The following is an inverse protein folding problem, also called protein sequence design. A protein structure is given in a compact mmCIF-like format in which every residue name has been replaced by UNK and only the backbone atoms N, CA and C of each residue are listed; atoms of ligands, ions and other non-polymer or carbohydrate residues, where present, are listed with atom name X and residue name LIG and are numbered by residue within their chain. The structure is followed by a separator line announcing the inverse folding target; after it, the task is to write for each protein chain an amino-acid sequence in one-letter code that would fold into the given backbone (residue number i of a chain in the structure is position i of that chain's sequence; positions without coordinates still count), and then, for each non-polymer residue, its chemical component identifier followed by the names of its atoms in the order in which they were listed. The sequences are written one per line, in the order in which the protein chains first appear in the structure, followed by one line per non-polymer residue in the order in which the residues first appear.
data_IF_371938305271
#
_entry.id   IF_371938305271
#
_cell.length_a   1.000
_cell.length_b   1.000
_cell.length_c   1.000
_cell.angle_alpha   90.00
_cell.angle_beta   90.00
_cell.angle_gamma   90.00
#
_symmetry.space_group_name_H-M   'P 1'
#
loop_
_entity.id
_entity.type
_entity.pdbx_description
1 polymer ?
#
# COMPACT_ATOMS: atom_id res chain seq x y z
N UNK A 1 -14.56 32.85 25.96
CA UNK A 1 -14.05 32.21 27.60
C UNK A 1 -13.07 31.77 26.58
N UNK A 2 -11.16 31.93 27.70
CA UNK A 2 -10.68 31.81 27.20
C UNK A 2 -10.18 31.08 28.49
N UNK A 3 -9.82 29.52 28.05
CA UNK A 3 -9.91 27.99 29.09
C UNK A 3 -8.10 28.80 29.50
N UNK A 4 -7.72 28.85 30.42
CA UNK A 4 -6.78 28.97 31.09
C UNK A 4 -6.04 27.37 31.47
N UNK A 5 -5.69 26.65 30.58
CA UNK A 5 -4.83 25.22 30.73
C UNK A 5 -3.70 25.69 31.70
N UNK A 6 -3.24 24.97 32.77
CA UNK A 6 -2.84 25.48 34.33
C UNK A 6 -1.13 25.05 33.48
N UNK A 7 -0.29 25.81 33.59
CA UNK A 7 0.98 25.74 32.74
C UNK A 7 2.23 24.38 33.34
N UNK A 8 1.71 23.63 34.37
CA UNK A 8 1.88 22.06 34.63
C UNK A 8 1.41 21.08 33.32
N UNK A 9 0.36 21.59 32.97
CA UNK A 9 0.18 20.53 31.60
C UNK A 9 0.86 20.57 30.54
N UNK A 10 0.65 21.71 29.81
CA UNK A 10 1.70 22.58 29.06
C UNK A 10 3.16 22.06 29.28
N UNK A 11 3.66 22.18 30.04
CA UNK A 11 5.41 21.60 30.08
C UNK A 11 4.77 20.04 30.14
N UNK A 12 4.33 19.15 30.18
CA UNK A 12 4.49 17.81 30.07
C UNK A 12 4.01 17.29 28.85
N UNK A 13 2.88 18.06 27.92
CA UNK A 13 2.24 18.24 27.01
C UNK A 13 3.39 18.16 25.78
N UNK A 14 4.03 19.95 25.82
CA UNK A 14 5.51 19.76 25.12
C UNK A 14 6.75 18.85 25.29
N UNK A 15 6.92 18.45 26.30
CA UNK A 15 7.99 17.62 26.50
C UNK A 15 7.62 16.59 25.89
N UNK A 16 6.55 15.87 25.69
CA UNK A 16 5.68 14.29 25.21
C UNK A 16 6.15 14.50 23.72
N UNK A 17 5.38 15.56 23.48
CA UNK A 17 5.70 15.72 21.66
C UNK A 17 7.02 16.10 21.33
N UNK A 18 7.69 16.68 21.63
CA UNK A 18 9.54 16.56 21.55
C UNK A 18 10.43 15.63 21.09
N UNK A 19 10.09 14.99 22.12
CA UNK A 19 10.45 13.09 22.09
C UNK A 19 10.13 12.68 20.99
N UNK A 20 9.05 12.54 20.95
CA UNK A 20 8.23 12.07 19.84
C UNK A 20 8.62 12.60 18.41
N UNK A 21 8.97 13.35 17.97
CA UNK A 21 8.97 14.25 16.83
C UNK A 21 10.59 14.49 16.71
N UNK A 22 11.30 14.38 17.63
CA UNK A 22 12.64 14.90 17.14
C UNK A 22 13.75 13.82 18.63
N UNK A 23 13.65 13.15 18.51
CA UNK A 23 14.38 11.97 19.39
C UNK A 23 16.12 12.48 19.61
N UNK A 24 16.45 12.21 18.41
CA UNK A 24 18.11 12.75 18.47
C UNK A 24 18.61 13.96 19.34
N UNK A 25 17.47 15.03 19.12
CA UNK A 25 17.94 16.83 19.70
C UNK A 25 17.33 16.58 20.79
N UNK A 26 16.89 15.64 22.25
CA UNK A 26 16.28 15.64 22.81
C UNK A 26 17.56 14.71 24.15
N UNK A 27 18.07 13.95 23.26
CA UNK A 27 19.37 13.16 23.54
C UNK A 27 20.40 14.11 23.72
N UNK A 28 20.78 14.83 22.98
CA UNK A 28 21.86 15.68 22.43
C UNK A 28 21.66 17.15 23.66
N UNK A 29 20.58 17.44 23.47
CA UNK A 29 20.11 18.31 24.45
C UNK A 29 20.21 17.96 25.82
N UNK A 30 19.64 16.59 26.65
CA UNK A 30 19.88 16.32 27.87
C UNK A 30 21.59 16.00 27.99
N UNK A 31 22.49 15.45 27.15
CA UNK A 31 23.46 15.66 27.24
C UNK A 31 24.33 16.94 27.33
N UNK A 32 24.43 17.82 26.67
CA UNK A 32 24.61 18.96 27.01
C UNK A 32 24.42 19.70 28.42
N UNK A 33 23.32 19.71 28.57
CA UNK A 33 23.03 20.24 29.73
C UNK A 33 23.43 19.58 31.03
N UNK A 34 23.60 17.99 30.70
CA UNK A 34 24.09 16.93 32.25
C UNK A 34 26.06 18.40 32.19
N UNK A 35 26.52 17.91 30.74
CA UNK A 35 27.84 18.53 30.56
C UNK A 35 28.09 20.22 31.12
N UNK A 36 27.08 20.70 31.55
CA UNK A 36 27.51 21.90 31.98
C UNK A 36 28.03 23.25 31.34
N UNK A 37 27.54 22.96 29.81
CA UNK A 37 28.03 23.60 28.80
C UNK A 37 26.96 24.49 28.87
N UNK A 38 25.86 25.04 28.95
CA UNK A 38 24.95 25.91 28.89
C UNK A 38 24.50 27.02 29.90
N UNK A 39 25.45 27.73 29.87
CA UNK A 39 25.09 28.71 30.96
C UNK A 39 24.46 30.09 30.61
N UNK A 40 23.76 29.77 31.20
CA UNK A 40 22.13 30.65 31.25
C UNK A 40 20.80 30.12 30.72
N UNK A 41 20.13 30.52 31.84
CA UNK A 41 18.49 30.00 30.89
C UNK A 41 17.79 30.89 30.06
N UNK A 42 18.34 32.04 29.61
CA UNK A 42 18.08 32.94 28.83
C UNK A 42 18.35 32.25 27.41
N UNK A 43 19.57 31.85 26.71
CA UNK A 43 19.63 30.69 25.54
C UNK A 43 18.75 29.73 25.32
N UNK A 44 18.26 29.17 26.28
CA UNK A 44 17.42 27.92 25.78
C UNK A 44 16.10 28.44 26.08
N UNK A 45 15.37 29.32 26.16
CA UNK A 45 14.71 30.46 26.43
C UNK A 45 14.22 31.01 25.06
N UNK A 46 15.64 31.78 24.04
CA UNK A 46 15.83 31.97 23.08
C UNK A 46 15.17 30.98 22.09
N UNK A 47 15.50 29.98 21.79
CA UNK A 47 15.93 28.52 21.40
C UNK A 47 14.20 28.20 20.74
N UNK A 48 13.32 27.77 22.39
CA UNK A 48 12.22 27.37 22.19
C UNK A 48 11.16 28.43 21.86
N UNK A 49 10.99 29.95 21.60
CA UNK A 49 10.95 31.02 21.56
C UNK A 49 10.99 31.14 19.80
N UNK A 50 11.91 31.02 19.37
CA UNK A 50 12.24 30.85 18.13
C UNK A 50 11.49 29.71 16.94
N UNK A 51 11.59 28.48 17.90
CA UNK A 51 10.63 27.44 17.42
C UNK A 51 9.23 27.63 17.54
N UNK A 52 8.90 27.93 18.72
CA UNK A 52 7.29 28.19 18.70
C UNK A 52 6.64 29.44 18.25
N UNK A 53 7.89 30.82 17.14
CA UNK A 53 7.80 31.51 16.88
C UNK A 53 7.67 31.15 15.22
N UNK A 54 8.26 30.40 14.93
CA UNK A 54 8.24 29.91 14.01
C UNK A 54 7.51 29.23 13.60
N UNK A 55 6.67 28.17 14.08
CA UNK A 55 5.55 27.42 13.57
C UNK A 55 4.16 27.89 14.30
N UNK A 56 4.28 29.21 14.54
CA UNK A 56 3.47 30.19 14.84
C UNK A 56 3.18 30.83 13.37
N UNK A 57 4.18 31.18 12.95
CA UNK A 57 4.37 32.05 11.67
C UNK A 57 3.92 31.05 10.64
N UNK A 58 4.68 29.85 10.15
CA UNK A 58 3.67 28.94 9.32
C UNK A 58 2.29 28.74 9.73
N UNK A 59 1.69 28.54 10.93
CA UNK A 59 0.03 28.34 10.91
C UNK A 59 -0.42 29.52 10.34
N UNK A 60 0.14 30.81 10.52
CA UNK A 60 -0.59 32.36 10.20
C UNK A 60 -0.38 32.19 8.88
N UNK A 61 0.47 32.05 8.11
CA UNK A 61 0.78 31.69 6.72
C UNK A 61 -0.08 30.81 6.10
N UNK A 62 -0.45 29.73 6.22
CA UNK A 62 -1.43 28.88 6.29
C UNK A 62 -3.07 28.90 6.15
N UNK A 63 -2.84 29.74 7.77
CA UNK A 63 -4.63 30.28 8.01
C UNK A 63 -4.94 31.64 7.15
N UNK A 64 -3.94 32.30 6.29
CA UNK A 64 -3.93 33.50 6.10
C UNK A 64 -4.80 33.49 4.50
N UNK A 65 -4.16 32.30 4.12
CA UNK A 65 -4.56 31.73 2.59
C UNK A 65 -5.92 31.45 2.16
N UNK A 66 -6.35 30.31 3.46
CA UNK A 66 -7.49 29.84 3.16
C UNK A 66 -8.66 31.32 3.96
N UNK A 67 -8.19 32.40 4.71
CA UNK A 67 -9.03 32.94 5.63
C UNK A 67 -9.00 34.62 3.68
N UNK A 68 -7.63 34.42 3.32
CA UNK A 68 -8.18 35.38 2.34
C UNK A 68 -8.88 34.61 0.67
N UNK A 69 -9.19 33.35 1.04
CA UNK A 69 -10.04 32.76 0.22
C UNK A 69 -11.58 32.88 0.60
N UNK A 70 -11.61 32.78 1.78
CA UNK A 70 -12.82 33.26 2.48
C UNK A 70 -13.64 34.51 2.29
N UNK A 71 -12.22 35.41 2.77
CA UNK A 71 -12.76 36.58 2.77
C UNK A 71 -13.15 37.52 1.29
N UNK A 72 -12.43 36.60 0.44
CA UNK A 72 -12.98 36.80 -1.44
C UNK A 72 -14.15 36.48 -1.42
N UNK A 73 -14.45 35.32 -0.78
CA UNK A 73 -16.05 34.71 -1.15
C UNK A 73 -16.92 35.41 -0.61
N UNK A 74 -16.54 36.18 0.81
CA UNK A 74 -17.52 37.16 1.38
C UNK A 74 -18.02 38.11 0.60
N UNK A 75 -16.53 38.65 0.06
CA UNK A 75 -16.69 40.45 -0.37
C UNK A 75 -17.66 40.18 -1.98
N UNK A 76 -17.22 39.10 -2.75
CA UNK A 76 -18.13 38.42 -3.68
C UNK A 76 -19.21 38.95 -3.44
N UNK A 77 -20.10 38.07 -2.57
CA UNK A 77 -21.37 37.90 -1.95
C UNK A 77 -21.99 39.29 -1.50
N UNK A 78 -20.74 40.31 -0.53
CA UNK A 78 -21.70 41.84 -0.38
C UNK A 78 -21.34 42.48 -1.16
N UNK A 79 -20.91 42.21 -2.41
CA UNK A 79 -20.66 43.20 -4.21
C UNK A 79 -22.11 43.28 -4.50
N UNK A 80 -22.93 42.26 -4.19
CA UNK A 80 -24.39 42.07 -4.91
C UNK A 80 -25.26 42.89 -4.95
N UNK A 81 -25.54 43.83 -4.14
CA UNK A 81 -26.34 44.85 -3.78
C UNK A 81 -26.56 45.68 -4.74
N UNK A 82 -27.61 45.75 -5.40
CA UNK A 82 -27.66 46.19 -6.78
C UNK A 82 -27.59 45.44 -8.09
N UNK A 83 -27.18 44.31 -8.61
CA UNK A 83 -27.19 43.54 -9.79
C UNK A 83 -28.20 42.38 -9.64
N UNK A 84 -28.74 42.15 -11.29
CA UNK A 84 -29.91 41.52 -11.31
C UNK A 84 -29.62 40.03 -10.75
N UNK A 85 -30.84 39.25 -10.60
CA UNK A 85 -30.94 37.76 -10.52
C UNK A 85 -30.15 36.86 -11.34
N UNK A 86 -29.68 37.71 -12.67
CA UNK A 86 -29.22 36.10 -13.67
C UNK A 86 -27.83 36.78 -13.27
N UNK A 87 -27.18 38.20 -12.92
CA UNK A 87 -25.81 38.58 -12.70
C UNK A 87 -25.39 37.69 -11.92
N UNK A 88 -26.00 37.72 -10.35
CA UNK A 88 -25.81 36.79 -9.61
C UNK A 88 -25.19 35.38 -9.87
N UNK A 89 -26.27 34.81 -10.54
CA UNK A 89 -26.12 33.10 -10.57
C UNK A 89 -25.46 33.15 -11.67
N UNK A 90 -24.53 33.82 -12.73
CA UNK A 90 -23.69 33.71 -13.20
C UNK A 90 -22.44 34.18 -12.37
N UNK A 91 -22.44 35.02 -11.71
CA UNK A 91 -20.66 35.00 -11.01
C UNK A 91 -20.68 33.94 -9.55
N UNK A 92 -21.56 33.25 -8.96
CA UNK A 92 -21.85 31.97 -8.47
C UNK A 92 -21.65 30.76 -9.28
N UNK A 93 -21.85 30.75 -10.41
CA UNK A 93 -21.72 29.52 -11.54
C UNK A 93 -19.97 29.90 -11.86
N UNK A 94 -19.79 30.88 -11.63
CA UNK A 94 -18.38 31.19 -12.24
C UNK A 94 -17.28 30.93 -10.80
N UNK A 95 -17.60 31.49 -9.89
CA UNK A 95 -16.92 30.94 -8.84
C UNK A 95 -16.52 28.95 -8.74
N UNK A 96 -17.90 28.47 -8.66
CA UNK A 96 -17.83 27.26 -8.55
C UNK A 96 -17.17 26.27 -9.77
N UNK A 97 -16.93 27.25 -10.89
CA UNK A 97 -16.40 26.51 -12.24
C UNK A 97 -14.83 26.57 -11.09
N UNK A 98 -14.28 28.07 -10.80
CA UNK A 98 -13.13 27.52 -10.24
C UNK A 98 -12.89 26.89 -9.30
N UNK A 99 -13.55 26.94 -8.17
CA UNK A 99 -13.17 25.55 -7.39
C UNK A 99 -13.45 24.61 -7.77
N UNK A 100 -14.16 23.76 -8.75
CA UNK A 100 -14.34 22.92 -9.36
C UNK A 100 -12.87 22.59 -10.37
N UNK A 101 -12.26 23.30 -10.94
CA UNK A 101 -11.11 23.20 -11.54
C UNK A 101 -10.10 23.32 -10.53
N UNK A 102 -9.82 23.40 -9.62
CA UNK A 102 -8.80 23.90 -8.55
C UNK A 102 -8.51 22.25 -8.06
N UNK A 103 -10.10 21.96 -7.57
CA UNK A 103 -10.50 20.58 -7.74
C UNK A 103 -9.63 19.74 -7.50
N UNK A 104 -10.37 19.48 -9.39
CA UNK A 104 -9.89 18.98 -10.28
C UNK A 104 -8.13 18.46 -10.84
N UNK A 105 -7.72 19.64 -10.18
CA UNK A 105 -6.20 19.71 -10.26
C UNK A 105 -5.53 19.20 -9.36
N UNK A 106 -5.95 19.36 -7.90
CA UNK A 106 -5.47 18.57 -6.58
C UNK A 106 -5.38 17.14 -6.81
N UNK A 107 -6.81 16.80 -7.16
CA UNK A 107 -7.13 14.94 -7.52
C UNK A 107 -6.46 14.64 -8.18
N UNK A 108 -5.75 15.04 -9.69
CA UNK A 108 -5.18 14.65 -10.74
C UNK A 108 -3.68 14.85 -9.80
N UNK A 109 -3.40 15.31 -9.33
CA UNK A 109 -2.14 15.49 -8.74
C UNK A 109 -1.64 14.55 -7.21
N UNK A 110 -2.88 14.22 -6.66
CA UNK A 110 -3.11 12.78 -5.69
C UNK A 110 -2.89 11.39 -6.32
N UNK A 111 -3.56 11.65 -7.37
CA UNK A 111 -3.54 10.26 -8.76
C UNK A 111 -2.32 10.48 -8.92
N UNK A 112 -1.47 10.91 -9.80
CA UNK A 112 0.04 10.90 -10.10
C UNK A 112 0.66 10.76 -9.09
N UNK A 113 0.61 10.97 -7.67
CA UNK A 113 1.07 10.87 -6.45
C UNK A 113 1.09 8.82 -5.86
N UNK A 114 0.06 8.81 -6.22
CA UNK A 114 -0.33 7.29 -6.33
C UNK A 114 0.40 6.49 -7.27
N UNK A 115 0.06 6.83 -8.36
CA UNK A 115 1.12 6.19 -9.31
C UNK A 115 2.46 5.84 -9.12
N UNK A 116 3.19 7.20 -8.38
CA UNK A 116 4.36 7.08 -8.06
C UNK A 116 5.05 6.24 -6.89
N UNK A 117 3.99 6.17 -5.89
CA UNK A 117 4.29 5.46 -4.91
C UNK A 117 4.58 3.93 -5.24
N UNK A 118 3.46 3.39 -6.67
CA UNK A 118 3.28 2.07 -6.99
C UNK A 118 4.55 1.81 -7.88
N UNK A 119 5.60 2.99 -8.51
CA UNK A 119 6.71 3.07 -9.31
C UNK A 119 7.67 2.35 -8.44
N UNK A 120 7.56 3.21 -7.48
CA UNK A 120 8.62 3.34 -6.23
C UNK A 120 8.80 2.31 -5.60
N UNK A 121 7.20 1.42 -5.26
CA UNK A 121 7.62 0.34 -4.88
C UNK A 121 8.01 -0.83 -5.70
N UNK A 122 7.31 -0.91 -7.10
CA UNK A 122 8.42 -1.80 -7.96
C UNK A 122 9.93 -1.90 -7.97
N UNK A 123 10.16 -0.66 -8.07
CA UNK A 123 11.31 -0.59 -8.26
C UNK A 123 12.08 -0.77 -7.02
N UNK A 124 11.87 -0.89 -5.87
CA UNK A 124 11.93 -1.92 -4.18
C UNK A 124 12.33 -3.35 -4.47
N UNK A 125 11.24 -3.52 -5.15
CA UNK A 125 10.94 -5.05 -5.62
C UNK A 125 12.00 -5.40 -6.26
N UNK A 126 12.73 -4.78 -7.35
CA UNK A 126 13.69 -5.11 -8.59
C UNK A 126 15.01 -5.51 -7.70
N UNK A 127 14.65 -4.44 -6.67
CA UNK A 127 16.01 -4.37 -5.37
C UNK A 127 15.32 -5.41 -4.54
N UNK A 128 14.46 -6.62 -4.46
CA UNK A 128 14.18 -7.08 -3.24
C UNK A 128 14.09 -6.58 -2.18
N UNK A 129 13.89 -5.33 -1.73
CA UNK A 129 13.84 -4.21 -1.20
C UNK A 129 12.13 -5.00 -0.86
N UNK A 130 11.84 -5.84 -0.29
CA UNK A 130 10.13 -5.80 -0.11
C UNK A 130 9.28 -5.60 1.27
N UNK A 131 10.27 -5.14 2.05
CA UNK A 131 9.68 -3.92 3.44
C UNK A 131 9.37 -2.52 2.99
N UNK A 132 10.17 -1.86 1.77
CA UNK A 132 10.26 -1.09 1.70
C UNK A 132 9.13 -0.76 0.67
N UNK A 133 8.80 -1.70 -0.66
CA UNK A 133 7.90 -1.53 -1.50
C UNK A 133 6.88 -1.58 -0.67
N UNK A 134 6.25 -2.69 0.49
CA UNK A 134 4.93 -2.42 1.34
C UNK A 134 4.83 -1.16 1.95
N UNK A 135 5.27 -0.23 2.15
CA UNK A 135 5.39 0.76 2.78
C UNK A 135 4.67 1.84 1.73
N UNK A 136 5.60 1.78 0.37
CA UNK A 136 5.21 2.59 -0.34
C UNK A 136 3.32 2.12 -1.45
N UNK A 137 3.52 0.96 -0.94
CA UNK A 137 2.31 0.28 -1.68
C UNK A 137 1.18 0.72 -0.40
N UNK A 138 1.50 0.63 0.61
CA UNK A 138 0.36 1.14 1.58
C UNK A 138 -0.15 2.69 1.27
N UNK A 139 1.22 3.49 0.84
CA UNK A 139 0.45 4.90 0.40
C UNK A 139 -0.19 4.70 -1.27
N UNK A 140 0.09 3.94 -2.19
CA UNK A 140 -0.23 4.10 -3.22
C UNK A 140 -1.88 3.75 -3.01
N UNK A 141 -2.45 2.55 -1.96
CA UNK A 141 -3.56 2.17 -1.50
C UNK A 141 -4.15 2.96 -1.00
N UNK A 142 -3.56 4.24 -0.63
CA UNK A 142 -4.81 5.28 0.42
C UNK A 142 -5.32 6.28 -0.99
N UNK A 143 -4.46 6.50 -1.97
CA UNK A 143 -4.61 6.74 -3.37
C UNK A 143 -5.96 6.01 -4.12
N UNK A 144 -5.53 5.02 -4.08
CA UNK A 144 -6.77 4.19 -5.04
C UNK A 144 -6.74 2.79 -4.74
N UNK A 145 -7.85 2.79 -3.82
CA UNK A 145 -8.30 1.51 -2.92
C UNK A 145 -9.10 0.52 -3.22
N UNK A 146 -9.49 0.73 -5.00
CA UNK A 146 -9.97 -0.07 -5.56
C UNK A 146 -9.14 -0.63 -6.63
N UNK A 147 -7.97 0.17 -6.73
CA UNK A 147 -6.85 -1.01 -8.05
C UNK A 147 -6.37 -2.50 -7.44
N UNK A 148 -6.60 -2.99 -8.29
CA UNK A 148 -6.37 -4.88 -7.97
C UNK A 148 -5.21 -4.82 -8.03
N UNK A 149 -4.20 -4.70 -8.42
CA UNK A 149 -2.67 -4.37 -9.11
C UNK A 149 -2.10 -4.27 -7.79
N UNK A 150 -2.66 -3.12 -6.69
CA UNK A 150 -1.70 -2.96 -5.72
C UNK A 150 -2.13 -3.70 -4.79
N UNK A 151 -2.88 -4.49 -4.60
CA UNK A 151 -3.65 -5.53 -3.51
C UNK A 151 -2.31 -6.50 -4.34
N UNK A 152 -2.30 -6.91 -4.93
CA UNK A 152 -1.55 -8.08 -6.10
C UNK A 152 -0.16 -8.12 -5.67
N UNK A 153 0.78 -7.00 -6.09
CA UNK A 153 1.65 -6.10 -5.49
C UNK A 153 1.72 -6.38 -3.90
N UNK A 154 1.15 -5.78 -3.34
CA UNK A 154 1.32 -6.03 -1.45
C UNK A 154 1.38 -7.36 -1.06
N UNK A 155 0.25 -8.17 -2.32
CA UNK A 155 0.62 -9.48 -1.47
C UNK A 155 1.81 -10.34 -1.78
N UNK A 156 2.73 -9.92 -2.74
CA UNK A 156 4.05 -10.44 -3.38
C UNK A 156 4.77 -10.11 -2.14
N UNK A 157 4.78 -8.73 -1.68
CA UNK A 157 5.97 -7.93 -0.63
C UNK A 157 6.03 -8.71 0.54
N UNK A 158 4.90 -9.15 1.01
CA UNK A 158 4.63 -9.52 2.53
C UNK A 158 4.67 -10.87 2.33
N UNK A 159 4.41 -11.58 1.13
CA UNK A 159 4.96 -13.48 1.15
C UNK A 159 6.26 -13.13 1.15
N UNK A 160 7.17 -12.72 0.44
CA UNK A 160 8.31 -12.28 0.55
C UNK A 160 9.19 -11.85 1.45
N UNK A 161 8.47 -10.90 2.42
CA UNK A 161 8.94 -10.73 3.49
C UNK A 161 8.96 -11.73 4.25
N UNK A 162 7.68 -12.65 4.50
CA UNK A 162 7.57 -13.41 5.69
C UNK A 162 8.87 -14.29 5.59
N UNK A 163 9.32 -14.93 4.08
CA UNK A 163 9.95 -15.69 4.03
C UNK A 163 11.87 -15.00 4.76
N UNK A 164 12.00 -13.69 5.15
CA UNK A 164 13.00 -13.41 5.67
C UNK A 164 12.82 -13.23 7.45
N UNK A 165 11.74 -13.75 7.48
CA UNK A 165 11.58 -13.98 9.32
C UNK A 165 12.06 -15.21 9.93
N UNK A 166 12.35 -14.98 11.42
CA UNK A 166 13.26 -16.17 11.74
C UNK A 166 11.72 -16.62 12.76
N UNK A 167 10.90 -15.25 13.36
CA UNK A 167 9.75 -15.31 14.17
C UNK A 167 8.81 -16.70 13.46
N UNK A 168 9.02 -17.56 14.26
CA UNK A 168 7.35 -18.05 13.10
C UNK A 168 5.89 -17.60 13.42
N UNK A 169 5.81 -16.72 14.27
CA UNK A 169 4.45 -15.98 14.57
C UNK A 169 4.62 -14.99 13.77
N UNK A 170 5.10 -13.59 13.62
CA UNK A 170 5.44 -12.56 12.46
C UNK A 170 5.45 -13.13 11.17
N UNK A 171 6.06 -14.67 10.87
CA UNK A 171 6.32 -15.03 9.57
C UNK A 171 4.76 -15.53 9.34
N UNK A 172 3.93 -16.05 9.98
CA UNK A 172 2.40 -16.32 9.92
C UNK A 172 1.83 -15.25 9.57
N UNK A 173 1.80 -14.47 10.31
CA UNK A 173 0.79 -12.76 10.54
C UNK A 173 1.77 -12.68 8.81
N UNK A 174 2.84 -12.23 8.45
CA UNK A 174 2.76 -11.86 7.22
C UNK A 174 2.10 -12.55 6.12
N UNK A 175 2.35 -13.82 5.76
CA UNK A 175 1.40 -14.79 5.14
C UNK A 175 -0.03 -14.70 5.00
N UNK A 176 -0.24 -14.30 6.12
CA UNK A 176 -1.98 -14.30 6.27
C UNK A 176 -2.37 -12.81 5.78
N UNK A 177 -1.42 -11.85 6.01
CA UNK A 177 -1.99 -10.20 5.33
C UNK A 177 -1.32 -10.68 3.88
N UNK A 178 -0.63 -11.18 3.18
CA UNK A 178 -0.14 -11.58 1.70
C UNK A 178 -1.45 -12.25 1.50
N UNK A 179 -2.25 -13.08 1.94
CA UNK A 179 -3.27 -14.20 1.72
C UNK A 179 -4.26 -13.20 2.06
N UNK A 180 -4.58 -11.94 2.79
CA UNK A 180 -6.02 -10.99 2.86
C UNK A 180 -5.54 -10.27 1.38
N UNK A 181 -4.15 -9.46 1.28
CA UNK A 181 -3.82 -8.63 0.06
C UNK A 181 -4.36 -9.32 -1.46
N UNK A 182 -4.13 -10.48 -1.64
CA UNK A 182 -4.92 -11.11 -2.95
C UNK A 182 -6.34 -11.45 -2.56
N UNK A 183 -6.95 -11.54 -2.05
CA UNK A 183 -8.23 -12.22 -1.90
C UNK A 183 -8.75 -10.54 -1.76
N UNK A 184 -8.20 -9.67 -1.47
CA UNK A 184 -8.99 -8.32 -1.91
C UNK A 184 -8.55 -7.42 -3.31
N UNK A 185 -7.70 -8.20 -3.95
CA UNK A 185 -6.93 -8.43 -5.48
C UNK A 185 -8.45 -9.08 -6.05
N UNK A 186 -8.55 -10.08 -5.50
CA UNK A 186 -9.75 -10.88 -6.54
C UNK A 186 -11.31 -10.30 -5.80
N UNK A 187 -11.16 -9.66 -5.28
CA UNK A 187 -12.94 -9.00 -4.69
C UNK A 187 -13.04 -7.65 -5.25
N UNK A 188 -11.69 -7.26 -6.22
CA UNK A 188 -12.26 -6.08 -7.20
C UNK A 188 -11.86 -6.29 -8.44
N UNK A 189 -11.08 -7.69 -8.91
CA UNK A 189 -11.31 -8.14 -10.09
C UNK A 189 -11.49 -9.53 -9.72
N UNK A 190 -12.36 -10.37 -10.24
CA UNK A 190 -12.75 -11.75 -10.05
C UNK A 190 -11.32 -12.69 -10.81
N UNK A 191 -11.34 -12.14 -11.85
CA UNK A 191 -10.67 -12.59 -12.92
C UNK A 191 -9.16 -12.50 -12.94
N UNK A 192 -8.38 -11.81 -11.97
CA UNK A 192 -7.00 -10.77 -11.72
C UNK A 192 -6.23 -12.03 -11.62
N UNK A 193 -5.42 -12.38 -12.78
CA UNK A 193 -5.28 -13.74 -13.16
C UNK A 193 -3.52 -13.86 -11.92
N UNK A 194 -3.04 -12.82 -12.57
CA UNK A 194 -1.00 -12.46 -11.47
C UNK A 194 -1.86 -12.93 -9.77
N UNK A 195 -3.22 -12.48 -9.18
CA UNK A 195 -3.43 -12.71 -8.02
C UNK A 195 -3.81 -14.15 -7.56
N UNK A 196 -4.61 -14.52 -9.02
CA UNK A 196 -5.25 -16.41 -8.57
C UNK A 196 -3.74 -17.05 -8.92
N UNK A 197 -2.94 -17.03 -9.46
CA UNK A 197 -1.70 -17.63 -9.37
C UNK A 197 -0.90 -17.91 -8.09
N UNK A 198 -0.38 -16.29 -7.68
CA UNK A 198 -0.03 -16.01 -6.45
C UNK A 198 -0.65 -16.45 -5.60
N UNK A 199 -1.81 -16.34 -5.14
CA UNK A 199 -2.70 -17.23 -4.17
C UNK A 199 -2.59 -18.65 -4.08
N UNK A 200 -2.79 -18.76 -4.97
CA UNK A 200 -2.49 -20.87 -5.28
C UNK A 200 -0.88 -21.14 -5.02
N UNK A 201 -0.15 -20.47 -5.17
CA UNK A 201 1.20 -20.35 -4.92
C UNK A 201 1.64 -20.34 -3.47
N UNK A 202 0.81 -19.53 -2.65
CA UNK A 202 0.59 -19.27 -1.17
C UNK A 202 0.30 -20.28 -0.49
N UNK A 203 -0.86 -20.37 -0.54
CA UNK A 203 -1.92 -21.83 -0.75
C UNK A 203 -1.04 -23.06 -0.72
N UNK A 204 -0.32 -23.62 -1.87
CA UNK A 204 0.48 -24.46 -1.89
C UNK A 204 1.64 -24.71 -1.32
N UNK A 205 2.53 -23.96 -1.01
CA UNK A 205 4.28 -23.77 -0.80
C UNK A 205 3.88 -23.35 1.03
N UNK A 206 3.46 -22.23 1.37
CA UNK A 206 3.20 -21.37 2.47
C UNK A 206 2.56 -22.05 3.32
N UNK A 207 1.46 -21.92 3.24
CA UNK A 207 0.07 -22.12 4.05
C UNK A 207 0.00 -23.81 4.54
N UNK A 208 0.83 -24.27 3.57
CA UNK A 208 0.39 -25.74 3.77
C UNK A 208 -1.11 -26.78 3.28
N UNK A 209 -2.11 -25.21 2.25
CA UNK A 209 -3.38 -25.66 2.63
C UNK A 209 -3.81 -25.46 0.68
N UNK A 210 -3.14 -26.91 0.51
CA UNK A 210 -2.90 -26.79 -1.18
C UNK A 210 -4.21 -27.39 -1.78
N UNK A 211 -5.10 -27.79 -1.32
CA UNK A 211 -6.34 -28.01 -2.05
C UNK A 211 -7.45 -26.79 -2.30
N UNK A 212 -6.87 -25.71 -1.17
CA UNK A 212 -7.79 -24.06 -1.38
C UNK A 212 -6.97 -23.56 -2.66
N UNK A 213 -6.08 -24.03 -3.50
CA UNK A 213 -5.60 -23.88 -4.48
C UNK A 213 -6.70 -24.10 -5.88
N UNK A 214 -7.26 -25.14 -5.68
CA UNK A 214 -7.90 -25.79 -7.06
C UNK A 214 -8.86 -25.17 -7.40
N UNK A 215 -10.12 -24.43 -6.73
CA UNK A 215 -10.78 -23.57 -7.58
C UNK A 215 -10.06 -22.10 -8.42
N UNK A 216 -9.02 -21.65 -7.86
CA UNK A 216 -8.52 -20.72 -7.81
C UNK A 216 -7.71 -20.93 -9.28
N UNK A 217 -7.23 -21.69 -9.39
CA UNK A 217 -6.31 -22.29 -10.97
C UNK A 217 -6.92 -23.03 -11.59
N UNK A 218 -8.16 -23.36 -11.65
CA UNK A 218 -9.26 -24.43 -12.66
C UNK A 218 -9.78 -22.38 -13.04
N UNK A 219 -10.46 -21.54 -12.38
CA UNK A 219 -10.59 -20.36 -12.79
C UNK A 219 -8.97 -19.42 -13.40
N UNK A 220 -8.22 -19.65 -13.18
CA UNK A 220 -7.19 -19.02 -14.26
C UNK A 220 -7.29 -20.16 -15.28
N UNK A 221 -6.72 -21.32 -15.26
CA UNK A 221 -6.86 -21.68 -16.69
C UNK A 221 -7.96 -21.32 -17.49
N UNK A 222 -9.30 -21.21 -17.00
CA UNK A 222 -10.73 -21.32 -18.09
C UNK A 222 -10.86 -19.78 -18.39
N UNK A 223 -9.74 -18.89 -17.92
CA UNK A 223 -10.08 -17.81 -18.37
C UNK A 223 -8.25 -17.92 -19.65
N UNK A 224 -7.54 -18.34 -19.16
CA UNK A 224 -6.05 -18.22 -19.88
C UNK A 224 -5.86 -20.02 -20.22
N UNK A 225 -5.89 -20.36 -20.73
CA UNK A 225 -5.94 -21.94 -21.32
C UNK A 225 -4.54 -22.39 -21.76
N UNK A 226 -3.55 -21.55 -22.18
CA UNK A 226 -2.15 -21.34 -22.60
C UNK A 226 -1.47 -21.26 -21.07
N UNK A 227 -1.83 -20.86 -19.70
CA UNK A 227 -0.99 -20.84 -18.56
C UNK A 227 -0.66 -22.12 -18.00
N UNK A 228 0.46 -22.91 -19.03
CA UNK A 228 1.05 -23.93 -18.10
C UNK A 228 1.32 -23.70 -16.76
N UNK A 229 1.99 -23.24 -16.45
CA UNK A 229 2.63 -23.17 -14.97
C UNK A 229 1.28 -23.33 -13.95
N UNK A 230 0.23 -22.17 -14.49
CA UNK A 230 -1.03 -22.93 -13.56
C UNK A 230 -1.48 -24.26 -13.41
N UNK A 231 -1.30 -24.88 -14.90
CA UNK A 231 -1.51 -26.74 -15.06
C UNK A 231 -0.33 -27.33 -14.39
N UNK A 232 0.68 -26.80 -14.03
CA UNK A 232 1.24 -27.74 -13.43
C UNK A 232 1.04 -27.55 -12.07
N UNK A 233 0.47 -26.28 -11.79
CA UNK A 233 0.24 -26.04 -9.90
C UNK A 233 -1.18 -27.17 -9.86
N UNK A 234 -1.62 -27.20 -10.73
CA UNK A 234 -3.17 -28.02 -10.87
C UNK A 234 -2.96 -29.38 -10.75
N UNK A 235 -2.05 -29.92 -11.45
CA UNK A 235 -1.80 -31.04 -11.73
C UNK A 235 -0.98 -31.53 -10.04
N UNK A 236 -0.47 -30.63 -9.70
CA UNK A 236 0.31 -31.30 -8.30
C UNK A 236 -1.25 -31.15 -7.16
N UNK A 237 -2.15 -30.20 -7.34
CA UNK A 237 -3.35 -30.14 -6.37
C UNK A 237 -3.93 -31.63 -6.42
N UNK A 238 -4.16 -31.91 -7.74
CA UNK A 238 -4.85 -33.50 -8.17
C UNK A 238 -4.62 -34.63 -7.52
N UNK A 239 -2.61 -34.65 -7.46
CA UNK A 239 -1.77 -35.49 -6.76
C UNK A 239 -2.14 -35.39 -5.57
N UNK A 240 -1.83 -34.65 -4.53
CA UNK A 240 -2.71 -34.10 -3.63
C UNK A 240 -3.83 -34.76 -3.10
N UNK A 241 -4.77 -34.34 -3.81
CA UNK A 241 -6.38 -35.46 -3.90
C UNK A 241 -6.24 -36.93 -4.16
N UNK A 242 -5.39 -37.49 -4.80
CA UNK A 242 -5.07 -38.69 -5.09
C UNK A 242 -5.77 -38.80 -6.09
N UNK A 243 -6.26 -37.45 -7.39
CA UNK A 243 -6.64 -37.62 -8.27
C UNK A 243 -5.42 -37.70 -9.72
N UNK A 244 -4.92 -38.82 -9.70
CA UNK A 244 -3.77 -39.09 -10.54
C UNK A 244 -4.26 -39.33 -11.95
N UNK A 245 -5.24 -39.72 -12.43
CA UNK A 245 -5.85 -39.42 -13.94
C UNK A 245 -5.75 -37.87 -14.40
N UNK A 246 -6.71 -37.20 -13.18
CA UNK A 246 -6.42 -35.43 -13.93
C UNK A 246 -4.95 -34.88 -14.28
N UNK A 247 -4.05 -35.28 -12.70
CA UNK A 247 -2.89 -34.65 -13.09
C UNK A 247 -1.75 -34.73 -14.60
N UNK A 248 -2.18 -36.78 -14.77
CA UNK A 248 -1.73 -36.76 -15.97
C UNK A 248 -2.65 -36.03 -16.75
N UNK A 249 -3.87 -36.22 -17.41
CA UNK A 249 -4.54 -35.26 -18.35
C UNK A 249 -4.16 -33.68 -18.69
N UNK A 250 -3.38 -32.75 -17.41
CA UNK A 250 -3.29 -31.52 -17.52
C UNK A 250 -1.55 -31.82 -18.17
N UNK A 251 -0.80 -33.42 -17.56
CA UNK A 251 0.51 -33.47 -18.61
C UNK A 251 0.28 -33.68 -19.53
N UNK A 252 -0.52 -34.15 -19.78
CA UNK A 252 -0.48 -34.45 -21.62
C UNK A 252 -1.02 -32.81 -22.55
N UNK A 253 -1.93 -32.81 -21.63
CA UNK A 253 -2.35 -31.29 -22.52
C UNK A 253 -1.08 -30.05 -22.72
N UNK A 254 0.17 -29.81 -21.18
CA UNK A 254 1.10 -29.28 -21.91
C UNK A 254 2.02 -29.90 -22.71
N UNK A 255 2.27 -31.36 -22.82
CA UNK A 255 2.94 -31.88 -23.72
C UNK A 255 2.89 -31.94 -24.84
N UNK A 256 1.42 -31.69 -25.72
CA UNK A 256 1.17 -31.19 -26.83
C UNK A 256 0.88 -29.86 -27.40
N UNK A 257 0.33 -28.87 -26.06
CA UNK A 257 0.36 -27.77 -26.76
C UNK A 257 1.45 -26.67 -26.20
N UNK A 258 2.40 -26.90 -25.33
CA UNK A 258 3.47 -26.00 -25.47
C UNK A 258 4.50 -25.80 -26.01
N UNK A 259 4.53 -24.44 -26.02
CA UNK A 259 5.51 -23.84 -27.40
C UNK A 259 7.22 -24.15 -27.09
N UNK A 260 7.68 -24.69 -25.97
CA UNK A 260 8.86 -25.09 -24.98
C UNK A 260 9.06 -26.53 -24.90
N UNK A 261 10.18 -26.52 -24.78
CA UNK A 261 11.12 -28.14 -25.13
C UNK A 261 11.26 -28.08 -23.50
N UNK A 262 11.80 -27.19 -22.85
CA UNK A 262 11.46 -27.53 -21.41
C UNK A 262 10.60 -27.52 -20.79
N UNK A 263 9.14 -27.16 -20.87
CA UNK A 263 7.72 -27.67 -20.25
C UNK A 263 7.49 -28.99 -20.84
N UNK A 264 7.55 -29.09 -22.12
CA UNK A 264 7.15 -30.97 -22.55
C UNK A 264 7.94 -31.75 -21.84
N UNK A 265 9.50 -31.43 -21.64
CA UNK A 265 10.57 -32.72 -20.93
C UNK A 265 9.78 -32.38 -19.14
N UNK A 266 9.51 -31.36 -18.57
CA UNK A 266 9.31 -31.49 -17.31
C UNK A 266 7.64 -31.97 -16.90
N UNK A 267 6.99 -31.93 -17.88
CA UNK A 267 5.75 -32.67 -18.04
C UNK A 267 5.68 -34.05 -18.10
N UNK A 268 6.12 -34.86 -19.12
CA UNK A 268 6.89 -35.88 -19.21
C UNK A 268 7.67 -36.48 -17.90
N UNK A 269 8.61 -35.83 -17.64
CA UNK A 269 9.07 -36.71 -16.67
C UNK A 269 8.50 -36.78 -15.01
N UNK A 270 7.40 -35.57 -14.76
CA UNK A 270 6.17 -35.54 -13.74
C UNK A 270 5.49 -36.18 -14.14
N UNK A 271 4.80 -36.59 -15.06
CA UNK A 271 3.63 -37.40 -15.75
C UNK A 271 4.44 -39.21 -15.32
N UNK A 272 5.41 -39.25 -15.57
CA UNK A 272 6.16 -40.64 -15.71
C UNK A 272 6.40 -40.91 -14.11
N UNK A 273 6.64 -40.13 -13.32
CA UNK A 273 7.00 -39.61 -11.70
C UNK A 273 5.63 -40.44 -11.43
N UNK A 274 4.55 -39.72 -11.45
CA UNK A 274 3.52 -40.09 -10.87
C UNK A 274 2.84 -41.90 -11.04
N UNK A 275 3.44 -42.18 -12.23
CA UNK A 275 3.04 -43.19 -13.09
C UNK A 275 3.42 -44.47 -12.59
N UNK A 276 4.83 -44.04 -11.86
CA UNK A 276 5.91 -45.34 -11.74
C UNK A 276 5.70 -45.42 -9.99
N UNK A 277 4.17 -44.90 -9.78
CA UNK A 277 4.32 -44.40 -7.93
C UNK A 277 5.94 -43.79 -7.25
N UNK A 278 6.45 -42.68 -7.91
CA UNK A 278 7.54 -42.24 -7.41
C UNK A 278 7.47 -40.20 -7.19
N UNK A 279 6.48 -40.04 -7.66
CA UNK A 279 5.88 -38.74 -7.20
C UNK A 279 5.72 -37.99 -5.63
N UNK A 280 6.95 -37.05 -5.11
CA UNK A 280 6.61 -36.86 -3.57
C UNK A 280 7.63 -38.08 -2.74
N UNK A 281 8.44 -38.48 -3.08
CA UNK A 281 9.41 -39.67 -2.27
C UNK A 281 10.32 -38.53 -2.23
#
# INVERSE_FOLDING_TARGET
MLILVPPRFIRIWTRNILRRTMPNFTQEAEILIKKGKFESRRTSLALLACVAGGFCLVMFMSCSRERKQILALAKNYENLDGASWEDRVGDIKKTMRLYENELEQKVKASEFLGEYYKTLAELYMEKKMYGEAVKNLDQAISYYPEKPILFYLAGVCEARTAKSEQEPGTRQERLRKAEAYYKRALSLNRNHGESLYGLSILYIFELNETLSAKPLLERLINNEPSHNDAKFLLARVYIAEGNVEGAVTLYDEIIKKSHTSEQKTVAEENKRAILEGAYGR
#
